data_IF_153507955457
#
_entry.id   IF_153507955457
#
_cell.length_a   1.000
_cell.length_b   1.000
_cell.length_c   1.000
_cell.angle_alpha   90.00
_cell.angle_beta   90.00
_cell.angle_gamma   90.00
#
_symmetry.space_group_name_H-M   'P 1'
#
loop_
_entity.id
_entity.type
_entity.pdbx_description
1 polymer ?
#
# COMPACT_ATOMS: atom_id res chain seq x y z
N UNK A 1 11.49 -2.30 3.19
CA UNK A 1 10.09 -3.37 2.90
C UNK A 1 9.03 -3.02 2.66
N UNK A 2 8.70 -1.95 1.35
CA UNK A 2 7.84 -2.03 0.47
C UNK A 2 7.79 -2.70 -0.85
N UNK A 3 9.33 -3.14 -1.01
CA UNK A 3 9.96 -4.28 -1.66
C UNK A 3 8.98 -5.59 -1.23
N UNK A 4 8.90 -5.99 -0.43
CA UNK A 4 8.30 -7.34 0.21
C UNK A 4 7.27 -7.45 -0.01
N UNK A 5 6.44 -6.30 0.47
CA UNK A 5 4.81 -5.85 0.36
C UNK A 5 4.38 -6.04 -1.03
N UNK A 6 5.54 -5.86 -2.04
CA UNK A 6 4.81 -5.63 -3.19
C UNK A 6 4.94 -7.04 -3.80
N UNK A 7 6.45 -7.58 -3.35
CA UNK A 7 6.60 -9.01 -3.97
C UNK A 7 5.20 -10.05 -3.39
N UNK A 8 4.42 -10.16 -2.16
CA UNK A 8 3.86 -10.74 -1.35
C UNK A 8 2.31 -10.36 -2.37
N UNK A 9 1.64 -8.76 -2.54
CA UNK A 9 0.87 -8.62 -3.27
C UNK A 9 1.08 -9.46 -4.77
N UNK A 10 2.15 -9.18 -5.34
CA UNK A 10 2.51 -9.97 -6.45
C UNK A 10 1.93 -11.37 -6.55
N UNK A 11 2.43 -12.29 -5.57
CA UNK A 11 2.32 -13.34 -5.29
C UNK A 11 0.95 -13.81 -5.00
N UNK A 12 0.33 -13.34 -4.61
CA UNK A 12 -0.98 -13.56 -3.89
C UNK A 12 -2.21 -13.11 -4.84
N UNK A 13 -1.65 -12.01 -5.48
CA UNK A 13 -3.08 -11.27 -6.06
C UNK A 13 -3.80 -12.61 -7.18
N UNK A 14 -4.73 -12.34 -7.71
CA UNK A 14 -5.70 -12.73 -8.34
C UNK A 14 -6.21 -12.59 -9.49
N UNK A 15 -5.27 -12.26 -10.41
CA UNK A 15 -5.34 -11.21 -11.52
C UNK A 15 -4.55 -11.67 -12.27
N UNK A 16 -4.87 -11.77 -13.99
CA UNK A 16 -4.16 -12.73 -14.79
C UNK A 16 -3.38 -12.11 -15.57
N UNK A 17 -3.20 -10.65 -15.25
CA UNK A 17 -1.64 -10.41 -15.41
C UNK A 17 -1.44 -9.81 -14.43
N UNK A 18 0.12 -9.51 -14.22
CA UNK A 18 0.75 -8.59 -13.38
C UNK A 18 2.07 -7.84 -14.17
N UNK A 19 2.18 -6.45 -13.72
CA UNK A 19 3.31 -5.91 -14.64
C UNK A 19 3.89 -4.96 -13.56
N UNK A 20 5.50 -5.02 -12.92
CA UNK A 20 5.70 -4.43 -12.47
C UNK A 20 6.88 -3.07 -13.25
N UNK A 21 6.33 -2.33 -12.93
CA UNK A 21 7.25 -1.12 -13.15
C UNK A 21 8.39 -0.57 -12.04
N UNK A 22 9.57 -0.96 -12.40
CA UNK A 22 10.46 -0.51 -11.39
C UNK A 22 11.34 0.54 -11.55
N UNK A 23 11.37 1.75 -11.08
CA UNK A 23 11.80 2.86 -10.81
C UNK A 23 13.40 3.42 -10.26
N UNK A 24 14.39 3.56 -10.63
CA UNK A 24 15.64 3.82 -9.89
C UNK A 24 16.09 2.74 -9.03
N UNK A 25 15.46 1.41 -9.25
CA UNK A 25 16.00 0.07 -8.18
C UNK A 25 16.97 0.20 -7.99
N UNK A 26 17.89 -0.46 -6.77
CA UNK A 26 19.21 -1.00 -6.65
C UNK A 26 19.33 -2.76 -7.25
N UNK A 27 20.63 -2.75 -7.40
CA UNK A 27 20.46 -4.41 -7.96
C UNK A 27 20.24 -5.00 -7.17
N UNK A 28 20.86 -5.37 -5.41
CA UNK A 28 19.50 -6.48 -4.78
C UNK A 28 17.93 -6.29 -5.20
N UNK A 29 17.53 -5.00 -5.42
CA UNK A 29 16.32 -4.93 -5.13
C UNK A 29 15.86 -5.52 -6.79
N UNK A 30 16.51 -5.25 -7.52
CA UNK A 30 16.52 -5.92 -9.08
C UNK A 30 16.35 -7.56 -8.92
N UNK A 31 17.33 -8.07 -8.35
CA UNK A 31 17.99 -9.64 -8.35
C UNK A 31 16.77 -10.42 -7.00
N UNK A 32 16.03 -9.52 -6.44
CA UNK A 32 15.08 -9.78 -5.46
C UNK A 32 14.31 -10.31 -5.80
N UNK A 33 13.48 -9.53 -6.93
CA UNK A 33 12.41 -9.63 -7.75
C UNK A 33 12.59 -10.89 -8.82
N UNK A 34 13.57 -10.55 -9.35
CA UNK A 34 14.03 -11.89 -10.44
C UNK A 34 13.65 -13.23 -10.31
N UNK A 35 14.67 -13.02 -8.92
CA UNK A 35 14.96 -14.62 -7.90
C UNK A 35 13.11 -14.92 -7.38
N UNK A 36 12.38 -13.78 -6.96
CA UNK A 36 11.08 -14.43 -6.63
C UNK A 36 10.35 -15.24 -7.46
N UNK A 37 10.55 -14.51 -8.64
CA UNK A 37 9.26 -14.91 -9.80
C UNK A 37 9.47 -16.00 -10.81
N UNK A 38 10.96 -16.21 -10.89
CA UNK A 38 11.70 -17.46 -11.65
C UNK A 38 11.43 -17.86 -10.68
N UNK A 39 11.54 -18.30 -9.22
CA UNK A 39 11.21 -19.38 -8.68
C UNK A 39 10.11 -19.87 -8.20
N UNK A 40 8.94 -19.04 -8.03
CA UNK A 40 7.39 -19.01 -8.02
C UNK A 40 6.81 -19.71 -9.43
N UNK A 41 7.86 -19.67 -10.43
CA UNK A 41 7.51 -20.22 -11.94
C UNK A 41 6.38 -19.25 -12.31
N UNK A 42 6.00 -18.06 -11.97
CA UNK A 42 4.80 -16.95 -11.95
C UNK A 42 5.26 -16.20 -13.49
N UNK A 43 6.35 -16.38 -14.16
CA UNK A 43 7.17 -15.34 -15.38
C UNK A 43 6.06 -15.42 -16.09
N UNK A 44 4.93 -16.03 -16.34
CA UNK A 44 3.73 -16.35 -17.65
C UNK A 44 3.06 -15.29 -17.51
N UNK A 45 2.79 -14.57 -15.98
CA UNK A 45 2.01 -13.78 -16.13
C UNK A 45 2.29 -12.61 -15.33
N UNK A 46 3.98 -12.41 -14.93
CA UNK A 46 4.61 -10.98 -14.76
C UNK A 46 5.44 -10.53 -16.02
N UNK A 47 5.03 -9.29 -16.33
CA UNK A 47 5.77 -8.21 -17.03
C UNK A 47 6.60 -7.57 -16.04
N UNK A 48 7.76 -7.31 -16.78
CA UNK A 48 8.36 -6.13 -15.55
C UNK A 48 9.02 -5.27 -16.56
N UNK A 49 8.95 -3.93 -16.36
CA UNK A 49 9.89 -2.66 -17.08
C UNK A 49 10.63 -2.59 -16.26
N UNK A 50 11.94 -2.32 -15.92
CA UNK A 50 12.91 -1.66 -14.61
C UNK A 50 14.12 -0.88 -15.35
N UNK A 51 14.09 0.52 -14.87
CA UNK A 51 15.45 1.07 -14.52
C UNK A 51 16.05 0.70 -13.24
N UNK A 52 16.98 0.50 -13.03
CA UNK A 52 18.14 0.61 -12.27
C UNK A 52 18.60 1.94 -11.53
N UNK A 53 19.33 2.27 -10.86
CA UNK A 53 20.55 3.11 -10.10
C UNK A 53 21.59 3.28 -11.14
N UNK A 54 21.91 2.35 -12.05
CA UNK A 54 22.85 2.49 -12.83
C UNK A 54 22.53 2.96 -14.19
N UNK A 55 21.28 3.15 -14.31
CA UNK A 55 20.60 3.74 -15.76
C UNK A 55 20.30 4.89 -15.78
N UNK A 56 20.04 5.67 -16.96
CA UNK A 56 19.51 7.07 -16.60
C UNK A 56 18.80 7.75 -16.18
N UNK A 57 18.85 8.37 -15.15
CA UNK A 57 17.71 8.76 -14.24
C UNK A 57 16.47 9.19 -15.26
N UNK A 58 16.64 10.25 -16.04
CA UNK A 58 15.24 10.51 -17.25
C UNK A 58 15.01 9.32 -17.45
N UNK A 59 15.33 8.12 -17.93
CA UNK A 59 14.74 6.96 -18.15
C UNK A 59 13.47 6.42 -17.42
N UNK A 60 13.05 6.70 -15.69
CA UNK A 60 12.33 6.78 -14.95
C UNK A 60 10.79 7.10 -15.64
N UNK A 61 11.31 8.14 -16.19
CA UNK A 61 10.02 9.01 -16.65
C UNK A 61 9.23 8.07 -17.61
N UNK A 62 9.54 7.00 -18.29
CA UNK A 62 9.65 6.01 -19.56
C UNK A 62 8.72 5.33 -18.94
N UNK A 63 9.08 4.25 -17.31
CA UNK A 63 8.55 3.34 -17.12
C UNK A 63 7.41 3.11 -16.48
N UNK A 64 6.57 4.39 -16.18
CA UNK A 64 4.73 4.05 -15.87
C UNK A 64 4.02 4.00 -17.14
N UNK A 65 4.54 5.13 -17.93
CA UNK A 65 4.00 4.61 -19.73
C UNK A 65 3.88 3.61 -20.03
N UNK A 66 5.31 2.92 -19.93
CA UNK A 66 5.47 1.61 -21.23
C UNK A 66 4.69 0.50 -20.11
N UNK A 67 4.40 0.23 -18.65
CA UNK A 67 3.87 -0.44 -17.65
C UNK A 67 2.62 -0.17 -18.01
N UNK A 68 2.01 1.06 -17.81
CA UNK A 68 0.13 1.15 -18.14
C UNK A 68 -0.11 1.12 -19.96
N UNK A 69 1.14 1.50 -20.82
CA UNK A 69 0.35 1.04 -22.24
C UNK A 69 0.46 -0.40 -22.14
N UNK A 70 1.26 -1.40 -21.37
CA UNK A 70 0.89 -2.67 -21.62
C UNK A 70 -0.19 -3.61 -21.10
N UNK A 71 -0.84 -2.72 -19.60
CA UNK A 71 -1.43 -2.66 -18.92
C UNK A 71 -3.01 -2.83 -19.87
N UNK A 72 -3.14 -1.44 -20.59
CA UNK A 72 -4.21 -1.02 -21.29
C UNK A 72 -4.27 -1.97 -22.30
N UNK A 73 -3.51 -2.79 -22.91
CA UNK A 73 -3.26 -3.73 -23.82
C UNK A 73 -3.79 -5.19 -23.45
N UNK A 74 -3.99 -5.43 -22.34
CA UNK A 74 -4.13 -6.27 -21.48
C UNK A 74 -5.62 -6.19 -21.16
N UNK A 75 -6.29 -5.56 -20.47
CA UNK A 75 -7.49 -4.97 -20.11
C UNK A 75 -8.26 -4.54 -21.19
N UNK A 76 -8.01 -3.88 -22.18
CA UNK A 76 -9.06 -3.70 -23.52
C UNK A 76 -8.70 -5.17 -24.56
N UNK A 77 -7.89 -5.69 -24.67
CA UNK A 77 -7.65 -6.19 -26.05
C UNK A 77 -7.85 -7.75 -25.65
N UNK A 78 -7.69 -8.11 -24.37
CA UNK A 78 -7.39 -9.29 -23.73
C UNK A 78 -8.54 -9.72 -23.45
N UNK A 79 -9.38 -8.41 -22.12
CA UNK A 79 -10.36 -8.59 -21.59
C UNK A 79 -9.85 -9.35 -20.37
N UNK A 80 -8.72 -8.58 -19.16
CA UNK A 80 -7.80 -9.42 -18.14
C UNK A 80 -8.20 -8.27 -17.49
N UNK A 81 -7.99 -8.99 -16.30
CA UNK A 81 -7.24 -8.15 -15.17
C UNK A 81 -6.19 -8.03 -14.48
N UNK A 82 -5.69 -6.51 -14.77
CA UNK A 82 -4.32 -6.35 -14.22
C UNK A 82 -3.74 -5.84 -13.27
N UNK A 83 -2.42 -6.02 -12.90
CA UNK A 83 -2.42 -5.57 -11.85
C UNK A 83 -0.82 -4.82 -11.58
N UNK A 84 -1.06 -3.31 -12.04
CA UNK A 84 0.24 -2.74 -12.17
C UNK A 84 1.01 -2.34 -10.57
N UNK A 85 1.98 -2.48 -10.54
CA UNK A 85 2.58 -2.09 -9.40
C UNK A 85 3.96 -1.43 -9.62
N UNK A 86 4.05 -0.19 -9.05
CA UNK A 86 4.85 1.45 -9.28
C UNK A 86 5.81 1.44 -8.53
N UNK A 87 7.11 1.00 -8.62
CA UNK A 87 7.81 1.24 -7.68
C UNK A 87 9.11 1.86 -7.91
N UNK A 88 9.77 3.30 -7.41
CA UNK A 88 9.18 3.81 -6.67
C UNK A 88 8.79 5.52 -7.37
N UNK A 89 8.01 5.80 -7.09
CA UNK A 89 7.06 6.81 -8.09
C UNK A 89 7.97 8.63 -7.45
N UNK A 90 8.46 8.16 -5.77
CA UNK A 90 9.67 9.15 -5.23
C UNK A 90 10.73 9.18 -6.15
N UNK A 91 11.10 8.30 -7.03
CA UNK A 91 12.46 8.32 -7.56
C UNK A 91 11.64 8.91 -9.48
N UNK A 92 10.62 8.59 -9.85
CA UNK A 92 10.07 9.23 -10.87
C UNK A 92 9.63 10.58 -10.74
N UNK A 93 9.68 11.20 -9.86
CA UNK A 93 9.27 12.70 -9.14
C UNK A 93 10.40 13.63 -9.47
N UNK A 94 11.63 12.39 -8.69
CA UNK A 94 13.05 13.43 -8.72
C UNK A 94 13.79 13.39 -10.12
N UNK A 95 13.41 12.34 -10.99
CA UNK A 95 13.84 12.24 -12.10
C UNK A 95 13.01 13.76 -13.08
N UNK A 96 11.66 14.03 -12.59
CA UNK A 96 11.18 15.11 -13.31
C UNK A 96 11.29 16.38 -13.04
N UNK A 97 11.70 16.76 -11.91
CA UNK A 97 12.75 17.74 -11.03
C UNK A 97 13.75 17.54 -12.17
N UNK A 98 14.75 16.56 -11.90
CA UNK A 98 15.95 16.39 -12.71
C UNK A 98 15.19 17.58 -14.28
N UNK A 99 14.83 17.14 -14.76
CA UNK A 99 14.18 17.44 -16.44
C UNK A 99 13.42 18.85 -16.70
N UNK A 100 12.68 19.17 -15.74
CA UNK A 100 11.57 20.39 -15.20
C UNK A 100 13.31 21.47 -14.91
N UNK A 101 14.08 21.19 -13.97
CA UNK A 101 15.83 22.04 -13.45
C UNK A 101 15.97 22.42 -14.88
N UNK A 102 16.30 21.84 -15.94
CA UNK A 102 16.90 21.59 -17.11
C UNK A 102 16.63 22.32 -18.19
N UNK A 103 15.19 22.42 -18.20
CA UNK A 103 14.08 23.49 -18.71
C UNK A 103 13.91 24.99 -18.36
N UNK A 104 14.44 25.41 -17.30
CA UNK A 104 14.34 26.48 -16.16
C UNK A 104 13.14 26.54 -15.95
N UNK A 105 12.66 25.86 -15.11
CA UNK A 105 11.24 25.77 -14.85
C UNK A 105 10.95 26.21 -13.50
N UNK A 106 10.74 26.96 -12.91
CA UNK A 106 10.50 27.57 -11.34
C UNK A 106 9.94 25.95 -10.33
N UNK A 107 10.18 25.84 -10.01
CA UNK A 107 9.95 25.16 -8.72
C UNK A 107 9.02 25.41 -7.84
N UNK A 108 8.31 24.43 -7.30
CA UNK A 108 6.71 24.46 -6.59
C UNK A 108 7.53 24.02 -5.07
N UNK A 109 6.62 23.30 -4.29
CA UNK A 109 6.55 23.33 -3.31
C UNK A 109 7.47 21.70 -3.03
N UNK A 110 8.80 21.76 -1.98
CA UNK A 110 9.78 20.89 -1.99
C UNK A 110 10.85 20.44 -2.94
N UNK A 111 10.87 21.37 -3.65
CA UNK A 111 11.70 22.15 -5.24
C UNK A 111 11.06 20.64 -6.37
N UNK A 112 10.10 20.69 -6.21
CA UNK A 112 9.47 20.10 -6.89
C UNK A 112 8.51 20.17 -8.11
N UNK A 113 8.40 20.08 -9.75
CA UNK A 113 7.89 20.80 -10.61
C UNK A 113 6.90 21.11 -10.38
N UNK A 114 6.16 22.04 -11.11
CA UNK A 114 4.61 22.30 -10.81
C UNK A 114 3.08 21.35 -11.71
N UNK A 115 4.07 20.91 -12.62
CA UNK A 115 3.68 19.96 -12.90
C UNK A 115 3.06 18.43 -12.41
N UNK A 116 3.69 18.53 -11.66
CA UNK A 116 4.32 17.23 -10.90
C UNK A 116 2.62 16.63 -10.20
N UNK A 117 1.70 17.69 -9.67
CA UNK A 117 0.63 16.98 -9.83
C UNK A 117 -0.53 16.22 -11.08
N UNK A 118 -0.14 17.35 -12.07
CA UNK A 118 -1.11 16.79 -13.09
C UNK A 118 -0.17 15.39 -14.05
N UNK A 119 0.93 15.08 -13.89
CA UNK A 119 1.84 14.27 -14.27
C UNK A 119 1.28 12.99 -13.16
N UNK A 120 1.52 13.27 -12.33
CA UNK A 120 1.23 11.97 -10.66
C UNK A 120 -0.67 11.17 -11.79
N UNK A 121 -1.00 12.66 -11.65
CA UNK A 121 -2.75 12.24 -12.09
C UNK A 121 -2.79 11.62 -13.22
N UNK A 122 -2.05 11.93 -14.24
CA UNK A 122 -2.28 10.98 -15.63
C UNK A 122 -2.10 9.71 -15.23
N UNK A 123 -0.70 9.57 -14.49
CA UNK A 123 -0.41 7.82 -14.17
C UNK A 123 -1.38 7.24 -13.35
N UNK A 124 -2.23 7.67 -12.41
CA UNK A 124 -3.02 7.10 -11.44
C UNK A 124 -4.52 6.86 -12.02
N UNK A 125 -4.59 7.54 -12.78
CA UNK A 125 -6.32 7.90 -13.27
C UNK A 125 -6.90 6.88 -14.32
N UNK A 126 -5.44 6.07 -14.89
CA UNK A 126 -5.01 5.02 -15.90
C UNK A 126 -5.68 3.52 -14.77
N UNK A 127 -5.76 4.04 -13.62
CA UNK A 127 -6.38 2.87 -12.83
C UNK A 127 -7.93 2.89 -13.06
N UNK A 128 -8.40 1.96 -13.54
CA UNK A 128 -10.25 1.67 -14.05
C UNK A 128 -10.81 0.08 -14.38
N UNK A 129 -11.88 -0.04 -14.11
CA UNK A 129 -12.14 -1.04 -14.99
C UNK A 129 -13.31 -0.81 -15.97
N UNK A 130 -12.68 -1.46 -17.17
CA UNK A 130 -13.16 -1.26 -18.59
C UNK A 130 -14.64 -1.70 -18.85
N UNK A 131 -16.10 -0.95 -19.07
CA UNK A 131 -17.14 -1.92 -19.48
C UNK A 131 -16.94 -3.03 -20.32
N UNK A 132 -17.88 -3.92 -20.39
CA UNK A 132 -17.82 -5.19 -21.48
C UNK A 132 -17.95 -4.31 -23.16
N UNK A 133 -18.74 -3.46 -23.58
CA UNK A 133 -18.70 -2.63 -24.71
C UNK A 133 -17.54 -2.31 -24.94
N UNK A 134 -16.25 -2.35 -24.45
CA UNK A 134 -14.39 -1.55 -24.53
C UNK A 134 -13.66 -2.80 -24.77
N UNK A 135 -14.41 -3.83 -23.93
CA UNK A 135 -13.24 -5.17 -23.38
C UNK A 135 -13.15 -5.41 -22.24
N UNK A 136 -14.11 -4.76 -21.25
CA UNK A 136 -14.43 -5.46 -19.80
C UNK A 136 -13.31 -5.97 -18.81
N UNK A 137 -12.43 -5.52 -19.33
CA UNK A 137 -10.94 -6.16 -18.83
C UNK A 137 -10.78 -4.38 -16.87
N UNK A 138 -9.51 -5.04 -16.41
CA UNK A 138 -9.25 -3.70 -15.25
C UNK A 138 -8.19 -3.99 -15.09
N UNK A 139 -7.48 -2.22 -14.65
CA UNK A 139 -6.17 -2.02 -14.21
C UNK A 139 -6.56 -1.86 -13.09
N UNK A 140 -5.70 -2.30 -12.46
CA UNK A 140 -5.34 -2.04 -10.74
C UNK A 140 -4.29 -1.63 -10.21
N UNK A 141 -3.79 -0.17 -9.78
CA UNK A 141 -2.53 0.53 -9.79
C UNK A 141 -2.13 0.23 -8.04
N UNK A 142 -0.69 -0.08 -7.97
CA UNK A 142 -0.84 0.07 -6.40
C UNK A 142 1.22 0.73 -6.68
N UNK A 143 0.88 1.83 -6.18
CA UNK A 143 2.38 2.73 -6.28
C UNK A 143 2.65 2.73 -4.95
N UNK A 144 4.27 3.03 -5.21
CA UNK A 144 5.12 3.22 -3.47
C UNK A 144 5.22 4.39 -3.70
N UNK A 145 5.71 5.24 -2.53
CA UNK A 145 6.15 6.86 -2.92
C UNK A 145 7.13 6.29 -1.32
N UNK A 146 8.36 6.91 -1.03
CA UNK A 146 9.32 6.74 -0.46
C UNK A 146 8.90 7.88 0.41
N UNK A 147 9.40 7.54 2.11
CA UNK A 147 8.81 9.11 3.03
C UNK A 147 10.47 9.51 3.46
N UNK A 148 11.11 10.08 2.72
CA UNK A 148 12.20 10.88 3.46
C UNK A 148 12.12 11.70 4.81
N UNK A 149 13.25 11.35 6.13
CA UNK A 149 12.32 11.70 7.52
C UNK A 149 11.05 10.85 7.97
N UNK A 150 9.96 10.07 7.18
CA UNK A 150 9.09 9.96 7.58
C UNK A 150 7.99 10.92 7.10
N UNK A 151 8.08 11.99 6.45
CA UNK A 151 7.71 13.24 6.54
C UNK A 151 6.06 12.66 5.03
N UNK A 152 5.21 12.39 5.65
CA UNK A 152 3.94 12.24 4.61
C UNK A 152 3.61 13.33 3.95
N UNK A 153 3.77 14.74 4.43
CA UNK A 153 3.74 15.78 3.49
C UNK A 153 4.60 16.45 3.09
N UNK A 154 5.59 15.36 2.37
CA UNK A 154 6.00 16.06 1.27
C UNK A 154 5.36 15.68 -0.28
N UNK A 155 5.77 16.59 -1.20
CA UNK A 155 4.72 16.87 -2.39
C UNK A 155 4.11 15.43 -3.06
N UNK A 156 5.38 14.20 -2.77
CA UNK A 156 5.26 13.23 -3.54
C UNK A 156 3.69 12.36 -2.87
N UNK A 157 4.06 12.33 -2.10
CA UNK A 157 3.28 11.13 -0.90
C UNK A 157 2.18 12.28 -1.29
N UNK A 158 2.16 13.39 -0.29
CA UNK A 158 0.90 14.35 -0.37
C UNK A 158 0.08 14.68 -1.26
N UNK A 159 0.60 14.76 -2.40
CA UNK A 159 -0.27 14.18 -3.64
C UNK A 159 -0.98 13.09 -4.31
N UNK A 160 -0.14 12.16 -4.34
CA UNK A 160 -0.38 10.98 -4.31
C UNK A 160 -1.72 10.10 -3.66
N UNK A 161 -1.14 10.70 -2.30
CA UNK A 161 -2.77 10.72 -1.20
C UNK A 161 -3.93 11.54 -1.67
N UNK A 162 -4.31 12.69 -2.58
CA UNK A 162 -5.08 13.36 -2.79
C UNK A 162 -5.89 12.57 -3.86
N UNK A 163 -4.84 12.13 -5.09
CA UNK A 163 -5.47 11.24 -6.33
C UNK A 163 -5.68 9.63 -6.07
N UNK A 164 -5.19 8.80 -5.30
CA UNK A 164 -5.32 7.78 -5.13
C UNK A 164 -6.76 7.75 -3.75
N UNK A 165 -7.41 6.26 -4.20
CA UNK A 165 -8.42 5.53 -3.52
C UNK A 165 -7.98 5.50 -2.00
N UNK A 166 -6.49 5.23 -1.68
CA UNK A 166 -6.19 4.75 -0.54
C UNK A 166 -4.78 4.79 -0.69
N UNK A 167 -4.35 4.74 0.73
CA UNK A 167 -2.89 4.29 1.10
C UNK A 167 -2.62 3.71 2.26
N UNK A 168 -1.95 2.94 2.37
CA UNK A 168 -0.96 1.91 3.18
C UNK A 168 0.11 2.90 3.76
N UNK A 169 0.23 2.82 5.29
CA UNK A 169 1.19 3.81 5.26
C UNK A 169 1.76 2.16 6.15
N UNK A 170 3.21 2.36 5.77
CA UNK A 170 3.92 1.20 6.69
C UNK A 170 5.34 1.52 7.64
N UNK A 171 4.65 1.11 9.06
CA UNK A 171 6.25 1.42 10.28
C UNK A 171 7.02 0.34 10.43
N UNK A 172 7.62 0.12 11.26
CA UNK A 172 7.97 -0.41 11.75
C UNK A 172 7.87 -0.66 13.54
N UNK A 173 7.18 -1.70 13.70
CA UNK A 173 6.54 -1.69 15.58
C UNK A 173 7.37 -2.54 16.08
N UNK A 174 7.84 -1.96 17.43
CA UNK A 174 8.88 -2.41 18.11
C UNK A 174 8.79 -3.20 19.14
N UNK A 175 7.58 -3.53 19.13
CA UNK A 175 6.52 -4.53 20.47
C UNK A 175 6.67 -5.27 20.02
N UNK A 176 6.25 -5.58 18.43
CA UNK A 176 6.47 -7.08 17.81
C UNK A 176 7.69 -7.13 16.83
N UNK A 177 8.91 -6.20 16.58
CA UNK A 177 9.71 -6.30 15.61
C UNK A 177 9.54 -6.84 14.38
N UNK A 178 8.10 -6.48 13.87
CA UNK A 178 7.69 -6.33 12.39
C UNK A 178 7.78 -5.37 12.00
N UNK A 179 7.49 -5.21 10.47
CA UNK A 179 6.81 -4.15 9.75
C UNK A 179 5.89 -4.69 9.90
N UNK A 180 4.69 -3.50 9.99
CA UNK A 180 2.93 -3.77 10.25
C UNK A 180 2.60 -2.72 8.89
N UNK A 181 1.32 -2.79 8.49
CA UNK A 181 0.60 -1.75 8.19
C UNK A 181 -0.22 -0.96 9.24
N UNK A 182 0.08 0.45 9.80
CA UNK A 182 -0.15 1.50 10.89
C UNK A 182 -1.98 1.63 10.24
N UNK A 183 -2.37 1.15 11.03
CA UNK A 183 -4.14 1.75 11.04
C UNK A 183 -4.78 2.99 11.11
N UNK A 184 -3.65 3.82 11.68
CA UNK A 184 -3.85 5.24 11.78
C UNK A 184 -3.42 6.14 10.30
N UNK A 185 -1.98 5.43 9.98
CA UNK A 185 -1.80 6.31 8.57
C UNK A 185 -2.24 6.45 7.64
N UNK A 186 -3.02 4.94 7.81
CA UNK A 186 -3.70 4.34 6.53
C UNK A 186 -4.83 4.77 5.65
N UNK A 187 -5.45 4.77 5.26
CA UNK A 187 -6.60 5.44 4.30
C UNK A 187 -7.43 4.17 3.22
N UNK A 188 -8.86 3.92 3.65
CA UNK A 188 -9.22 3.89 2.19
C UNK A 188 -10.67 4.54 1.62
N UNK A 189 -11.00 5.38 1.01
CA UNK A 189 -12.11 5.72 0.89
C UNK A 189 -13.26 5.37 -0.22
N UNK A 190 -12.75 4.05 -0.23
CA UNK A 190 -14.05 3.12 -0.90
C UNK A 190 -14.56 1.94 0.25
N UNK A 191 -13.63 1.84 1.56
CA UNK A 191 -14.30 0.98 1.96
C UNK A 191 -15.98 1.04 2.51
N UNK A 192 -16.83 1.79 2.65
CA UNK A 192 -17.75 1.78 2.89
C UNK A 192 -18.85 1.57 1.63
N UNK A 193 -18.34 1.31 0.60
CA UNK A 193 -19.08 0.57 -0.48
C UNK A 193 -18.73 -0.66 -0.71
N UNK A 194 -17.93 -1.59 0.58
CA UNK A 194 -17.60 -3.10 0.51
C UNK A 194 -18.03 -3.47 1.55
N UNK A 195 -17.32 -2.52 2.45
CA UNK A 195 -17.50 -3.56 4.35
C UNK A 195 -18.80 -3.52 4.37
N UNK A 196 -19.49 -4.57 5.03
CA UNK A 196 -20.87 -5.20 5.31
C UNK A 196 -21.77 -5.34 4.05
N UNK A 197 -21.37 -4.78 2.84
CA UNK A 197 -22.33 -4.65 1.83
C UNK A 197 -22.01 -6.34 0.45
N UNK A 198 -20.71 -6.23 0.42
CA UNK A 198 -19.87 -7.19 -0.26
C UNK A 198 -18.97 -7.94 0.81
N UNK A 199 -18.92 -7.75 1.77
CA UNK A 199 -18.48 -8.52 2.65
C UNK A 199 -19.59 -9.10 4.11
N UNK A 200 -19.16 -9.67 4.91
CA UNK A 200 -19.88 -10.26 6.14
C UNK A 200 -20.42 -8.72 6.93
N UNK A 201 -21.68 -8.98 7.25
CA UNK A 201 -22.34 -7.81 7.56
C UNK A 201 -22.06 -7.04 9.04
N UNK A 202 -21.07 -7.76 10.24
CA UNK A 202 -20.62 -7.28 11.02
C UNK A 202 -18.90 -6.78 10.56
N UNK A 203 -18.76 -6.47 9.48
CA UNK A 203 -17.20 -6.26 9.13
C UNK A 203 -16.86 -4.94 9.72
N UNK A 204 -17.84 -3.86 9.56
CA UNK A 204 -17.79 -2.63 9.78
C UNK A 204 -17.49 -1.99 11.23
N UNK A 205 -18.60 -3.02 12.01
CA UNK A 205 -18.01 -2.96 13.29
C UNK A 205 -17.17 -3.83 14.08
N UNK A 206 -17.01 -4.78 13.39
CA UNK A 206 -15.48 -5.38 14.05
C UNK A 206 -14.22 -4.51 14.24
N UNK A 207 -14.24 -3.78 12.08
CA UNK A 207 -12.96 -2.98 12.41
C UNK A 207 -13.00 -1.66 12.92
N UNK A 208 -14.56 -1.61 13.46
CA UNK A 208 -14.50 0.15 14.44
C UNK A 208 -14.13 -0.41 15.80
N UNK A 209 -14.54 -1.45 16.24
CA UNK A 209 -14.44 -2.02 17.24
C UNK A 209 -12.47 -2.07 17.66
N UNK A 210 -12.00 -2.90 17.05
CA UNK A 210 -10.83 -2.96 16.54
C UNK A 210 -9.40 -1.98 16.53
N UNK A 211 -10.45 -1.10 16.27
CA UNK A 211 -9.13 0.83 15.78
C UNK A 211 -9.54 1.14 17.32
N UNK A 212 -10.75 1.11 17.36
CA UNK A 212 -10.71 1.54 19.01
C UNK A 212 -10.23 1.12 20.15
N UNK A 213 -10.35 -0.13 20.14
CA UNK A 213 -9.29 -0.94 21.34
C UNK A 213 -7.44 -0.89 21.09
N UNK A 214 -7.36 -0.53 19.71
CA UNK A 214 -6.03 -0.29 19.25
C UNK A 214 -5.53 0.87 19.56
N UNK A 215 -6.96 2.39 19.37
CA UNK A 215 -6.59 3.50 20.17
C UNK A 215 -6.22 3.45 21.66
N UNK A 216 -7.34 2.96 22.09
CA UNK A 216 -6.80 2.61 23.48
C UNK A 216 -5.14 2.26 24.78
N UNK A 217 -5.01 0.99 23.34
CA UNK A 217 -3.63 0.83 23.58
C UNK A 217 -2.61 1.52 23.26
N UNK A 218 -2.49 2.62 22.50
CA UNK A 218 -1.65 4.01 22.25
C UNK A 218 -1.71 4.57 23.16
N UNK A 219 -3.08 5.07 23.77
CA UNK A 219 -3.11 5.85 24.93
C UNK A 219 -2.61 5.23 26.46
N UNK A 220 -2.64 4.01 26.18
CA UNK A 220 -2.36 2.96 27.68
C UNK A 220 -0.57 3.27 27.58
N UNK A 221 0.18 3.29 25.92
CA UNK A 221 1.46 3.45 25.95
C UNK A 221 2.04 4.59 25.88
N UNK A 222 0.72 5.54 26.16
CA UNK A 222 1.32 6.86 26.62
C UNK A 222 1.31 6.86 27.77
N UNK A 223 0.11 6.89 28.28
CA UNK A 223 0.63 6.71 29.76
C UNK A 223 1.80 6.34 30.61
N UNK A 224 1.77 4.72 30.39
CA UNK A 224 3.46 4.09 30.87
C UNK A 224 4.75 4.85 30.86
N UNK A 225 4.21 5.71 29.47
CA UNK A 225 6.14 6.36 29.00
C UNK A 225 5.95 7.50 30.33
N UNK A 226 4.61 8.09 30.79
CA UNK A 226 4.29 9.53 30.99
C UNK A 226 4.59 9.09 33.01
N UNK A 227 4.84 7.94 33.26
CA UNK A 227 4.91 7.21 34.30
C UNK A 227 3.64 6.71 35.12
N UNK A 228 2.70 6.88 34.72
CA UNK A 228 1.21 6.32 35.35
C UNK A 228 1.15 5.06 35.17
N UNK A 229 0.63 4.63 36.34
CA UNK A 229 0.30 3.48 36.96
C UNK A 229 -1.31 2.98 35.51
N UNK A 230 -0.82 1.56 35.00
CA UNK A 230 -2.31 1.10 34.22
C UNK A 230 -3.04 0.54 34.78
N UNK A 231 -3.92 0.72 34.65
CA UNK A 231 -5.23 -0.38 34.64
C UNK A 231 -5.42 -1.69 34.38
N UNK A 232 -6.06 -2.63 34.72
CA UNK A 232 -6.18 -4.00 33.60
C UNK A 232 -6.75 -3.99 32.64
N UNK A 233 -7.96 -3.05 32.36
CA UNK A 233 -7.92 -2.65 31.21
C UNK A 233 -7.01 -2.21 30.00
N UNK A 234 -6.26 -1.51 30.46
CA UNK A 234 -5.24 -0.30 29.88
C UNK A 234 -4.14 -1.71 29.44
N UNK A 235 -3.38 -2.89 30.37
CA UNK A 235 -3.00 -3.80 30.18
C UNK A 235 -3.58 -4.92 28.94
N UNK A 236 -4.48 -4.76 29.12
CA UNK A 236 -5.74 -6.08 28.48
C UNK A 236 -5.37 -5.77 27.12
N UNK A 237 -5.62 -3.85 26.78
CA UNK A 237 -5.69 -3.16 25.50
C UNK A 237 -4.10 -3.59 25.09
N UNK A 238 -3.07 -3.28 25.60
CA UNK A 238 -1.48 -3.77 25.32
C UNK A 238 -1.16 -4.72 24.44
N UNK A 239 -1.57 -5.80 24.96
CA UNK A 239 -1.86 -7.51 25.26
C UNK A 239 -2.71 -7.93 23.65
N UNK A 240 -3.75 -7.50 23.52
CA UNK A 240 -4.97 -7.12 22.35
C UNK A 240 -3.89 -6.46 21.33
N UNK A 241 -3.36 -5.26 21.30
CA UNK A 241 -2.56 -4.28 19.81
C UNK A 241 -1.25 -5.19 19.68
N UNK A 242 -0.84 -6.10 20.45
CA UNK A 242 0.50 -6.49 20.10
C UNK A 242 -0.09 -8.03 19.29
N UNK A 243 -0.99 -8.35 20.03
CA UNK A 243 -1.18 -9.63 19.05
C UNK A 243 -2.19 -9.42 17.68
N UNK A 244 -2.90 -8.46 17.83
CA UNK A 244 -3.59 -7.87 16.67
C UNK A 244 -1.90 -7.31 15.33
N UNK A 245 -1.54 -6.26 15.99
CA UNK A 245 -0.11 -5.90 15.48
C UNK A 245 0.30 -7.37 14.81
N UNK A 246 0.93 -8.49 14.93
CA UNK A 246 1.48 -9.08 14.83
C UNK A 246 0.25 -10.43 13.69
N UNK A 247 -0.82 -10.96 14.05
CA UNK A 247 -1.62 -11.45 13.66
C UNK A 247 -2.36 -10.97 12.52
N UNK A 248 -2.42 -9.81 12.17
CA UNK A 248 -3.21 -8.77 11.36
C UNK A 248 -2.64 -7.74 10.90
N UNK A 249 -1.72 -6.75 11.08
CA UNK A 249 -1.35 -5.86 10.33
C UNK A 249 0.42 -5.93 9.91
N UNK A 250 0.91 -7.25 10.26
CA UNK A 250 2.17 -7.43 10.35
C UNK A 250 1.94 -7.89 8.59
N UNK A 251 2.75 -7.44 7.65
CA UNK A 251 3.15 -7.32 6.02
C UNK A 251 3.52 -9.17 5.62
N UNK A 252 3.72 -10.30 6.74
CA UNK A 252 3.77 -11.37 6.13
C UNK A 252 2.53 -12.15 6.67
N UNK A 253 1.08 -11.51 7.08
CA UNK A 253 0.11 -12.17 6.93
C UNK A 253 -0.02 -12.41 6.22
N UNK A 254 -1.13 -13.61 5.69
CA UNK A 254 -1.85 -13.79 4.33
C UNK A 254 -3.07 -14.32 4.70
N UNK A 255 -4.30 -13.56 5.05
CA UNK A 255 -5.59 -13.76 5.36
C UNK A 255 -6.40 -13.35 4.45
N UNK A 256 -7.76 -13.90 4.20
CA UNK A 256 -8.89 -13.49 3.70
C UNK A 256 -9.57 -12.82 4.63
N UNK A 257 -10.79 -11.96 3.99
CA UNK A 257 -11.42 -11.02 4.70
C UNK A 257 -12.04 -11.96 5.52
N UNK A 258 -12.73 -13.12 5.31
CA UNK A 258 -13.53 -13.98 6.47
C UNK A 258 -12.67 -14.61 7.74
N UNK A 259 -11.29 -15.23 7.17
CA UNK A 259 -10.56 -15.01 7.91
C UNK A 259 -9.79 -14.12 8.87
N UNK A 260 -9.39 -12.78 8.28
CA UNK A 260 -9.40 -11.23 9.37
C UNK A 260 -10.42 -11.52 10.19
N UNK A 261 -11.40 -11.50 10.01
CA UNK A 261 -12.74 -11.09 10.78
C UNK A 261 -12.92 -12.03 11.96
N UNK A 262 -12.61 -13.23 11.78
CA UNK A 262 -12.89 -14.48 12.78
C UNK A 262 -11.59 -14.65 13.71
N UNK A 263 -10.54 -14.21 13.14
CA UNK A 263 -9.12 -14.10 13.76
C UNK A 263 -9.31 -12.80 14.87
N UNK A 264 -10.40 -11.56 14.07
CA UNK A 264 -10.10 -10.45 15.26
C UNK A 264 -11.53 -10.54 16.65
N UNK A 265 -12.10 -11.41 15.52
CA UNK A 265 -13.49 -12.25 16.79
C UNK A 265 -12.48 -12.58 17.86
N UNK A 266 -11.72 -13.78 17.66
CA UNK A 266 -11.07 -14.52 18.89
C UNK A 266 -10.19 -13.72 19.67
N UNK A 267 -9.46 -12.52 19.13
CA UNK A 267 -8.87 -11.61 19.70
C UNK A 267 -9.91 -10.76 21.24
N UNK A 268 -10.96 -10.31 20.39
CA UNK A 268 -11.53 -9.66 21.24
C UNK A 268 -12.24 -10.69 22.34
N UNK A 269 -12.63 -12.28 22.44
CA UNK A 269 -13.20 -13.29 23.11
C UNK A 269 -11.91 -12.85 24.40
N UNK A 270 -10.87 -13.28 23.67
CA UNK A 270 -9.68 -13.38 24.89
C UNK A 270 -9.16 -12.58 25.80
N UNK A 271 -9.67 -11.14 24.94
CA UNK A 271 -8.99 -9.87 25.94
C UNK A 271 -10.02 -8.86 26.72
N UNK A 272 -11.29 -9.13 25.77
CA UNK A 272 -12.39 -8.49 26.77
C UNK A 272 -13.94 -8.95 26.74
N UNK A 273 -14.45 -8.31 27.11
CA UNK A 273 -16.02 -9.20 27.39
C UNK A 273 -16.70 -8.48 26.30
N UNK A 274 -17.90 -9.14 26.00
CA UNK A 274 -18.53 -8.71 24.81
C UNK A 274 -19.25 -6.96 25.18
N UNK A 275 -19.28 -6.93 26.16
CA UNK A 275 -20.04 -5.49 26.96
C UNK A 275 -18.45 -4.52 26.40
N UNK A 276 -17.73 -4.86 27.06
CA UNK A 276 -16.82 -4.03 26.36
C UNK A 276 -16.15 -3.50 25.12
N UNK A 277 -16.22 -4.50 23.84
CA UNK A 277 -15.84 -4.71 22.65
C UNK A 277 -16.87 -3.51 21.66
N UNK A 278 -18.69 -3.66 22.36
CA UNK A 278 -19.03 -2.55 22.25
C UNK A 278 -19.53 -2.79 20.99
N UNK A 279 -19.71 -3.63 20.06
CA UNK A 279 -20.21 -4.29 19.16
C UNK A 279 -22.03 -4.58 18.51
#
# INVERSE_FOLDING_TARGET
>A
PYNQVMANVAMRAQTDKIILGGMGMTNDDYLYFKNLFSNAGALDRIICFMNTTEDPAVERLLIPDMALTAAEYFAVEKNQSVLVLLTDMTMYADALSIVSNRMDQIPSKDSMPGSLYSDLAKIYEKAVQFPESVGGGSITIIAVTTLSGGDITHAVPDNTGYITEGQLYLRRDSDVGKVIVDPFGSLSRLKQLVAGKKTRKDHSQVMNAAIRLYADAANAKTKLENGFDLTDYDNRCLDFAKDYSSKLLAIDVNLNTEEMLDVTWSLFCKYFKLEEVNI
#
